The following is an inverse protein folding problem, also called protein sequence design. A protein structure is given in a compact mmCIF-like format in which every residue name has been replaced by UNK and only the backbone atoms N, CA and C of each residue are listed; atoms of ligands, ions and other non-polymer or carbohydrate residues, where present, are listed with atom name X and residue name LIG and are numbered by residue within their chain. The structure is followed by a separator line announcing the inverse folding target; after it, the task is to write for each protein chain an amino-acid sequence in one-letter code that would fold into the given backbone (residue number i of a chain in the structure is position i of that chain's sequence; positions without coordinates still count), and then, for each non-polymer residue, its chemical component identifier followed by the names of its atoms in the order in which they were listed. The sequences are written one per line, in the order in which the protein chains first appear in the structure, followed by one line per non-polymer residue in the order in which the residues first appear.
data_IF_492528720284
#
_entry.id   IF_492528720284
#
_cell.length_a   1.000
_cell.length_b   1.000
_cell.length_c   1.000
_cell.angle_alpha   90.00
_cell.angle_beta   90.00
_cell.angle_gamma   90.00
#
_symmetry.space_group_name_H-M   'P 1'
#
loop_
_entity.id
_entity.type
_entity.pdbx_description
1 polymer ?
#
# COMPACT_ATOMS: atom_id res chain seq x y z
N UNK A 1 -22.45 -5.08 -7.86
CA UNK A 1 -21.33 -5.87 -8.97
C UNK A 1 -20.12 -5.50 -9.17
N UNK A 2 -19.09 -5.64 -7.95
CA UNK A 2 -18.09 -5.27 -8.01
C UNK A 2 -17.21 -6.82 -7.78
N UNK A 3 -18.16 -8.05 -7.83
CA UNK A 3 -17.74 -9.50 -7.84
C UNK A 3 -16.83 -9.83 -8.79
N UNK A 4 -15.66 -9.37 -9.08
CA UNK A 4 -14.84 -9.90 -10.25
C UNK A 4 -13.62 -9.67 -10.09
N UNK A 5 -13.10 -8.73 -9.76
CA UNK A 5 -12.11 -7.79 -9.12
C UNK A 5 -11.13 -8.71 -8.97
N UNK A 6 -11.31 -8.74 -7.41
CA UNK A 6 -11.35 -9.32 -6.29
C UNK A 6 -10.75 -11.03 -6.73
N UNK A 7 -11.55 -11.38 -7.39
CA UNK A 7 -11.15 -12.90 -8.29
C UNK A 7 -10.45 -12.92 -9.66
N UNK A 8 -9.67 -11.73 -9.56
CA UNK A 8 -9.08 -11.79 -10.79
C UNK A 8 -6.87 -11.40 -10.54
N UNK A 9 -7.03 -10.82 -8.94
CA UNK A 9 -6.11 -10.88 -8.49
C UNK A 9 -5.94 -12.74 -8.39
N UNK A 10 -6.26 -13.63 -8.71
CA UNK A 10 -6.70 -15.07 -8.44
C UNK A 10 -6.23 -15.41 -9.75
N UNK A 11 -6.14 -14.62 -11.22
CA UNK A 11 -6.23 -15.70 -12.63
C UNK A 11 -5.02 -16.23 -13.22
N UNK A 12 -4.07 -15.71 -12.32
CA UNK A 12 -2.20 -16.54 -12.56
C UNK A 12 -1.87 -15.61 -13.42
N UNK A 13 -2.34 -14.40 -13.93
CA UNK A 13 -0.47 -13.34 -14.04
C UNK A 13 -0.91 -12.43 -13.06
N UNK A 14 0.81 -12.50 -12.05
CA UNK A 14 0.35 -11.16 -10.97
C UNK A 14 1.64 -10.76 -12.14
N UNK A 15 1.65 -9.95 -13.41
CA UNK A 15 2.77 -9.79 -14.29
C UNK A 15 3.52 -8.99 -13.54
N UNK A 16 3.59 -7.99 -12.04
CA UNK A 16 4.24 -7.24 -11.72
C UNK A 16 5.22 -6.90 -10.87
N UNK A 17 5.53 -8.21 -10.33
CA UNK A 17 6.29 -8.01 -9.39
C UNK A 17 7.35 -8.91 -9.36
N UNK A 18 8.25 -7.82 -9.85
CA UNK A 18 9.81 -8.74 -9.41
C UNK A 18 10.29 -8.02 -8.25
N UNK A 19 10.08 -7.05 -7.50
CA UNK A 19 10.36 -6.16 -6.48
C UNK A 19 9.38 -5.75 -5.74
N UNK A 20 9.54 -5.64 -4.50
CA UNK A 20 8.78 -5.01 -2.95
C UNK A 20 9.69 -3.66 -2.96
N UNK A 21 8.98 -2.46 -2.19
CA UNK A 21 9.93 -1.55 -1.74
C UNK A 21 9.00 -1.86 -0.60
N UNK A 22 9.27 -1.18 0.68
CA UNK A 22 9.14 -1.29 1.34
C UNK A 22 10.20 -0.73 3.10
N UNK A 23 9.63 -0.26 3.67
CA UNK A 23 10.36 0.39 5.05
C UNK A 23 10.28 -0.76 5.98
N UNK A 24 11.87 -0.84 6.78
CA UNK A 24 11.71 -1.69 8.13
C UNK A 24 11.26 -1.60 9.39
N UNK A 25 10.56 -0.29 9.32
CA UNK A 25 9.96 0.01 10.71
C UNK A 25 8.75 0.99 10.54
N UNK A 26 7.61 1.34 11.35
CA UNK A 26 6.68 2.10 10.86
C UNK A 26 7.30 3.50 10.93
N UNK A 27 6.37 4.22 9.90
CA UNK A 27 6.75 5.58 9.86
C UNK A 27 5.84 6.61 10.66
N UNK A 28 6.23 7.62 11.14
CA UNK A 28 5.29 8.56 11.30
C UNK A 28 4.92 8.72 10.53
N UNK A 29 3.27 9.26 10.63
CA UNK A 29 2.29 9.70 9.58
C UNK A 29 2.55 10.47 8.76
N UNK A 30 2.93 11.27 9.31
CA UNK A 30 3.36 12.83 8.35
C UNK A 30 4.11 12.35 7.29
N UNK A 31 5.13 11.49 7.80
CA UNK A 31 6.15 10.95 6.87
C UNK A 31 5.36 9.93 5.76
N UNK A 32 4.53 9.03 6.29
CA UNK A 32 4.06 8.50 5.67
C UNK A 32 3.08 8.83 4.48
N UNK A 33 2.76 9.73 4.81
CA UNK A 33 2.01 10.90 4.09
C UNK A 33 2.73 11.56 2.87
N UNK A 34 3.76 11.76 3.31
CA UNK A 34 4.51 12.36 1.91
C UNK A 34 5.43 11.11 1.37
N UNK A 35 5.61 9.97 1.78
CA UNK A 35 6.37 9.15 1.08
C UNK A 35 5.55 8.78 0.31
N UNK A 36 3.75 8.64 0.36
CA UNK A 36 2.87 8.17 -0.51
C UNK A 36 2.60 9.27 -1.65
N UNK A 37 2.83 10.56 -1.43
CA UNK A 37 2.70 12.01 -2.29
C UNK A 37 3.84 11.55 -3.66
N UNK A 38 5.24 11.29 -2.81
CA UNK A 38 6.51 10.69 -3.64
C UNK A 38 6.40 9.79 -4.52
N UNK A 39 5.48 8.49 -3.99
CA UNK A 39 5.47 7.66 -4.68
C UNK A 39 4.49 7.55 -5.56
N UNK A 40 3.17 8.00 -5.76
CA UNK A 40 2.26 8.76 -6.44
C UNK A 40 2.30 9.60 -7.64
N UNK A 41 3.58 10.36 -7.04
CA UNK A 41 3.96 11.19 -8.18
C UNK A 41 5.02 10.82 -9.18
N UNK A 42 5.64 9.12 -9.08
CA UNK A 42 6.24 8.50 -9.99
C UNK A 42 5.51 7.36 -10.65
N UNK A 43 4.07 6.94 -10.42
CA UNK A 43 3.57 6.04 -10.59
C UNK A 43 2.33 6.03 -11.87
N UNK A 44 2.40 5.50 -13.03
CA UNK A 44 1.57 6.12 -13.80
C UNK A 44 0.28 5.60 -12.94
N UNK A 45 -0.67 6.77 -13.31
CA UNK A 45 -2.12 6.84 -12.56
C UNK A 45 -3.24 6.71 -13.71
N UNK A 46 -3.75 6.28 -14.30
CA UNK A 46 -5.46 6.30 -14.45
C UNK A 46 -6.66 6.77 -13.97
N UNK A 47 -6.94 5.54 -13.04
CA UNK A 47 -7.65 5.78 -11.86
C UNK A 47 -7.66 5.18 -10.98
N UNK A 48 -7.39 5.89 -9.69
CA UNK A 48 -6.62 5.20 -8.02
C UNK A 48 -8.09 4.63 -7.18
N UNK A 49 -7.37 3.05 -7.07
CA UNK A 49 -8.64 2.49 -6.58
C UNK A 49 -8.08 2.12 -5.25
N UNK A 50 -9.02 2.28 -3.82
CA UNK A 50 -8.72 1.72 -2.67
C UNK A 50 -9.88 0.50 -2.49
N UNK A 51 -8.91 -0.52 -1.29
CA UNK A 51 -10.15 -1.44 -1.02
C UNK A 51 -9.79 -2.16 0.28
N UNK A 52 -10.77 -2.40 1.01
CA UNK A 52 -9.97 -3.04 2.11
C UNK A 52 -9.07 -4.42 1.76
N UNK A 53 -8.07 -4.38 2.56
CA UNK A 53 -6.78 -5.42 2.17
C UNK A 53 -7.11 -6.64 3.70
N UNK A 54 -7.48 -8.01 3.25
CA UNK A 54 -7.85 -8.74 4.28
C UNK A 54 -6.96 -10.09 4.13
N UNK A 55 -5.69 -9.78 3.81
CA UNK A 55 -4.58 -10.21 3.25
C UNK A 55 -4.24 -10.89 4.64
N UNK A 56 -3.75 -10.34 5.81
CA UNK A 56 -3.44 -11.30 6.82
C UNK A 56 -4.53 -11.49 7.50
N UNK A 57 -5.48 -11.54 7.23
CA UNK A 57 -6.76 -12.11 8.36
C UNK A 57 -7.62 -13.38 7.64
N UNK A 58 -7.65 -12.98 6.50
CA UNK A 58 -8.72 -14.01 5.86
C UNK A 58 -7.68 -15.22 5.13
N UNK A 59 -6.68 -14.17 4.44
CA UNK A 59 -5.78 -15.00 3.72
C UNK A 59 -5.86 -14.92 2.39
N UNK A 60 -6.82 -14.35 1.96
CA UNK A 60 -7.42 -13.48 0.48
C UNK A 60 -8.15 -12.36 0.45
N UNK A 61 -8.03 -11.56 0.16
CA UNK A 61 -9.14 -11.09 -0.69
C UNK A 61 -9.44 -9.58 -0.16
N UNK A 62 -9.25 -8.63 -1.01
CA UNK A 62 -9.56 -6.88 -1.42
C UNK A 62 -11.18 -7.03 -1.54
N UNK A 63 -12.28 -6.71 -0.26
CA UNK A 63 -13.72 -6.60 -0.84
C UNK A 63 -13.70 -4.90 -1.32
N UNK A 64 -14.26 -4.57 -1.92
CA UNK A 64 -15.08 -3.57 -2.53
C UNK A 64 -14.18 -2.46 -3.13
N UNK A 65 -13.52 -2.37 -4.21
CA UNK A 65 -12.81 -1.63 -4.86
C UNK A 65 -13.66 -0.23 -4.88
N UNK A 66 -13.11 1.20 -4.10
CA UNK A 66 -13.80 2.15 -4.46
C UNK A 66 -12.51 3.24 -4.96
N UNK A 67 -13.31 4.33 -5.76
CA UNK A 67 -12.10 5.39 -5.81
C UNK A 67 -11.65 5.92 -5.12
N UNK A 68 -10.28 6.32 -5.20
CA UNK A 68 -9.70 7.39 -3.70
C UNK A 68 -8.48 8.32 -4.56
N UNK A 69 -8.43 9.36 -3.74
CA UNK A 69 -7.39 10.28 -4.61
C UNK A 69 -6.45 10.47 -3.75
N UNK A 70 -5.37 11.26 -4.73
CA UNK A 70 -4.10 11.49 -4.47
C UNK A 70 -4.02 12.05 -2.80
N UNK A 71 -4.93 13.15 -3.09
CA UNK A 71 -4.83 14.13 -1.57
C UNK A 71 -5.73 12.95 -0.29
N UNK A 72 -6.71 12.50 -0.69
CA UNK A 72 -7.11 11.62 0.59
C UNK A 72 -5.54 10.99 1.10
N UNK A 73 -4.84 10.08 0.46
CA UNK A 73 -3.61 9.22 0.63
C UNK A 73 -2.33 10.42 1.29
N UNK A 74 -2.61 11.44 0.79
CA UNK A 74 -1.07 12.63 1.15
C UNK A 74 -1.56 13.75 2.29
N UNK A 75 -2.88 13.50 2.64
CA UNK A 75 -3.38 14.17 3.84
C UNK A 75 -3.74 13.48 5.35
N UNK A 76 -2.81 13.34 6.00
CA UNK A 76 -2.91 12.80 7.30
C UNK A 76 -4.24 12.90 7.83
N UNK A 77 -5.18 13.72 8.24
CA UNK A 77 -6.51 13.48 8.50
C UNK A 77 -7.58 12.77 7.74
N UNK A 78 -7.34 12.77 6.18
CA UNK A 78 -8.01 12.12 5.45
C UNK A 78 -7.60 10.84 5.36
N UNK A 79 -6.38 10.37 5.66
CA UNK A 79 -5.91 9.07 5.46
C UNK A 79 -6.35 8.56 6.77
N UNK A 80 -6.66 9.02 7.47
CA UNK A 80 -6.25 8.38 8.54
C UNK A 80 -8.02 7.96 9.36
N UNK A 81 -8.86 9.08 8.77
CA UNK A 81 -10.53 8.82 8.91
C UNK A 81 -10.82 8.09 7.74
N UNK A 82 -9.97 7.79 6.42
CA UNK A 82 -10.28 6.69 5.50
C UNK A 82 -10.21 5.44 6.06
N UNK A 83 -8.89 5.11 7.18
CA UNK A 83 -8.39 3.61 7.32
C UNK A 83 -9.40 3.53 9.00
N UNK A 84 -9.74 4.32 9.78
CA UNK A 84 -10.33 4.34 10.71
C UNK A 84 -11.94 3.58 10.56
N UNK A 85 -12.19 4.05 9.31
CA UNK A 85 -13.97 3.28 8.77
C UNK A 85 -13.69 2.13 8.54
N UNK A 86 -12.33 1.28 8.69
CA UNK A 86 -12.58 -0.13 8.13
C UNK A 86 -12.05 -0.76 9.49
N UNK A 87 -12.85 -1.78 10.18
CA UNK A 87 -12.57 -2.86 10.85
C UNK A 87 -11.13 -3.52 10.70
N UNK A 88 -10.39 -3.24 9.81
CA UNK A 88 -8.85 -3.84 9.99
C UNK A 88 -7.59 -2.70 9.65
N UNK A 89 -6.51 -2.38 10.06
CA UNK A 89 -5.89 -1.28 9.92
C UNK A 89 -5.08 -1.21 8.89
N UNK A 90 -5.62 -2.45 7.61
CA UNK A 90 -4.71 -2.80 6.80
C UNK A 90 -5.18 -2.45 5.04
N UNK A 91 -5.26 -1.45 4.03
CA UNK A 91 -6.07 -0.98 2.82
C UNK A 91 -4.96 -1.34 1.43
N UNK A 92 -5.73 -1.49 0.58
CA UNK A 92 -5.19 -2.04 -0.95
C UNK A 92 -5.32 -0.69 -1.34
N UNK A 93 -4.22 0.35 -1.99
CA UNK A 93 -3.84 1.07 -3.00
C UNK A 93 -3.23 0.61 -4.55
N UNK A 94 -4.28 0.82 -5.47
CA UNK A 94 -3.98 0.21 -6.59
C UNK A 94 -4.68 1.24 -8.28
N UNK A 95 -4.03 1.19 -8.85
CA UNK A 95 -4.63 1.72 -10.34
C UNK A 95 -5.19 0.90 -10.70
N UNK A 96 -6.30 1.22 -11.61
CA UNK A 96 -7.19 0.60 -12.41
C UNK A 96 -6.20 -0.07 -13.98
N UNK A 97 -5.86 -0.09 -14.18
CA UNK A 97 -5.13 -0.99 -15.09
C UNK A 97 -3.89 -1.81 -14.41
N UNK A 98 -4.14 -1.80 -13.26
CA UNK A 98 -3.43 -2.89 -12.31
C UNK A 98 -1.46 -2.83 -12.64
N UNK A 99 -1.11 -2.04 -13.27
CA UNK A 99 0.43 -1.68 -13.39
C UNK A 99 1.28 -1.67 -11.81
N UNK A 100 0.68 -1.81 -10.52
CA UNK A 100 1.16 -1.30 -9.87
C UNK A 100 0.28 -1.80 -8.62
N UNK A 101 0.37 -2.25 -7.47
CA UNK A 101 -0.39 -2.63 -6.07
C UNK A 101 0.50 -1.76 -4.95
N UNK A 102 -0.02 -1.01 -4.05
CA UNK A 102 0.57 -1.10 -2.85
C UNK A 102 -0.49 -1.22 -1.54
N UNK A 103 0.19 -2.07 -0.50
CA UNK A 103 -0.51 -2.22 0.76
C UNK A 103 -0.27 -1.56 1.71
N UNK A 104 -1.19 -0.58 2.49
CA UNK A 104 -0.73 0.73 3.51
C UNK A 104 -1.22 -0.14 4.69
N UNK A 105 -0.50 0.39 5.58
CA UNK A 105 -0.82 0.10 7.06
C UNK A 105 -0.95 1.50 8.26
N UNK A 106 -1.80 1.73 8.56
CA UNK A 106 -2.09 2.77 9.47
C UNK A 106 -2.41 2.14 11.16
N UNK A 107 -1.65 2.03 11.92
CA UNK A 107 -1.97 1.74 13.07
C UNK A 107 -2.97 2.45 14.18
N UNK A 108 -3.78 1.74 14.59
CA UNK A 108 -5.46 2.45 15.25
C UNK A 108 -4.68 3.06 16.36
N UNK A 109 -5.16 4.00 16.80
CA UNK A 109 -5.28 5.15 17.81
C UNK A 109 -5.57 4.50 19.14
N UNK A 110 -6.25 3.29 19.16
CA UNK A 110 -6.71 2.62 20.26
C UNK A 110 -5.36 1.29 20.40
N UNK A 111 -4.40 1.41 19.62
CA UNK A 111 -3.32 0.39 19.50
C UNK A 111 -2.13 0.96 20.32
N UNK A 112 -1.99 2.82 20.19
CA UNK A 112 -1.07 3.38 20.44
C UNK A 112 -1.34 3.86 22.02
N UNK A 113 0.19 3.60 22.63
CA UNK A 113 0.56 4.33 23.97
C UNK A 113 0.39 6.07 23.96
N UNK A 114 -0.44 6.26 25.03
CA UNK A 114 -0.74 7.49 25.62
C UNK A 114 -0.06 9.12 24.45
N UNK A 115 1.30 8.58 24.49
CA UNK A 115 2.22 9.57 24.46
C UNK A 115 2.90 8.86 23.04
N UNK A 116 2.29 8.07 22.39
CA UNK A 116 3.37 7.17 20.75
C UNK A 116 2.51 8.08 19.91
N UNK A 117 3.09 7.87 18.99
CA UNK A 117 3.47 8.88 17.72
C UNK A 117 2.40 7.89 16.59
N UNK A 118 1.22 8.70 16.01
CA UNK A 118 0.43 7.77 15.02
C UNK A 118 1.51 7.38 13.96
N UNK A 119 1.70 6.13 13.47
CA UNK A 119 2.29 5.63 12.25
C UNK A 119 1.64 4.87 12.12
N UNK A 120 2.65 4.21 10.43
CA UNK A 120 2.11 3.35 9.58
C UNK A 120 3.37 2.90 8.88
N UNK A 121 3.05 1.91 7.65
CA UNK A 121 3.86 1.51 6.91
C UNK A 121 3.59 1.43 5.39
N UNK A 122 3.83 0.89 4.44
CA UNK A 122 3.86 0.75 3.47
C UNK A 122 4.25 -0.68 2.60
N UNK A 123 3.80 -1.25 1.80
CA UNK A 123 4.46 -2.71 1.01
C UNK A 123 4.45 -1.85 -0.77
N UNK A 124 5.05 -1.54 -1.52
CA UNK A 124 4.57 -0.86 -2.72
C UNK A 124 5.05 -1.92 -3.56
N UNK A 125 4.49 -2.84 -4.54
CA UNK A 125 4.74 -3.82 -5.39
C UNK A 125 4.59 -3.36 -6.68
N UNK A 126 5.70 -3.26 -8.06
CA UNK A 126 5.99 -2.71 -9.16
C UNK A 126 7.07 -3.54 -9.57
N UNK A 127 7.05 -2.91 -10.90
CA UNK A 127 8.26 -3.70 -12.43
C UNK A 127 9.93 -2.53 -11.50
N UNK A 128 10.64 -3.13 -12.31
CA UNK A 128 11.96 -2.59 -11.91
C UNK A 128 11.70 -0.63 -13.06
N UNK A 129 11.14 -0.55 -13.86
CA UNK A 129 10.85 0.86 -14.67
C UNK A 129 10.89 1.85 -13.51
N UNK A 130 9.72 1.29 -12.69
CA UNK A 130 8.88 2.57 -11.47
C UNK A 130 9.69 2.27 -10.37
N UNK A 131 10.61 1.58 -10.09
CA UNK A 131 11.08 1.24 -8.57
C UNK A 131 12.31 2.31 -8.51
N UNK A 132 12.92 1.93 -9.57
CA UNK A 132 14.72 2.89 -9.54
C UNK A 132 14.01 4.51 -9.29
N UNK A 133 13.35 4.96 -10.26
CA UNK A 133 12.80 6.84 -9.63
C UNK A 133 12.16 7.03 -8.70
N UNK A 134 11.42 5.80 -7.71
CA UNK A 134 10.69 5.66 -6.70
C UNK A 134 12.15 5.70 -5.62
N UNK A 135 12.77 4.49 -5.56
CA UNK A 135 13.79 4.46 -4.35
C UNK A 135 14.70 5.61 -4.39
N UNK A 136 14.94 6.31 -5.12
CA UNK A 136 15.55 7.39 -5.63
C UNK A 136 14.95 8.73 -5.17
N UNK A 137 13.84 9.15 -5.13
CA UNK A 137 12.93 9.39 -4.90
C UNK A 137 12.58 9.66 -3.21
N UNK A 138 13.13 8.80 -2.37
CA UNK A 138 12.77 8.47 -1.05
C UNK A 138 13.98 8.39 -0.48
N UNK A 139 15.47 8.64 -1.19
CA UNK A 139 16.55 7.82 -0.19
C UNK A 139 17.21 9.34 0.84
N UNK A 140 15.99 10.53 0.61
CA UNK A 140 16.52 11.58 1.93
C UNK A 140 15.29 11.63 2.83
N UNK A 141 14.93 10.24 3.01
CA UNK A 141 13.54 10.19 3.93
C UNK A 141 14.08 9.54 5.06
N UNK A 142 13.98 9.68 6.07
CA UNK A 142 14.83 8.83 7.45
C UNK A 142 14.49 7.70 7.32
N UNK A 143 14.82 6.61 7.20
CA UNK A 143 13.70 5.52 6.67
C UNK A 143 14.89 4.34 6.31
N UNK A 144 15.03 3.05 6.84
CA UNK A 144 15.27 1.73 6.58
C UNK A 144 14.81 1.23 4.99
N UNK A 145 15.09 2.23 4.15
CA UNK A 145 14.23 1.20 3.02
C UNK A 145 14.66 -0.14 2.31
N UNK A 146 13.89 -0.90 2.17
CA UNK A 146 14.32 -2.26 1.51
C UNK A 146 13.64 -2.05 0.35
N UNK A 147 14.52 -2.98 -0.53
CA UNK A 147 13.96 -3.35 -2.03
C UNK A 147 14.49 -4.95 -1.83
N UNK A 148 13.66 -5.57 -1.72
CA UNK A 148 13.68 -7.22 -2.04
C UNK A 148 12.57 -7.73 -3.17
N UNK A 149 13.06 -8.95 -3.76
CA UNK A 149 12.34 -9.59 -4.90
C UNK A 149 10.84 -10.40 -4.05
N UNK A 150 9.70 -9.94 -5.15
CA UNK A 150 8.37 -10.28 -4.34
C UNK A 150 8.35 -11.95 -4.52
N UNK A 151 9.32 -12.70 -4.81
CA UNK A 151 8.93 -13.91 -4.97
C UNK A 151 8.98 -14.61 -3.56
N UNK A 152 9.44 -14.51 -2.31
CA UNK A 152 8.97 -14.56 -0.88
C UNK A 152 7.35 -14.25 -0.88
N UNK A 153 7.13 -13.51 -1.04
CA UNK A 153 5.48 -12.50 -0.54
C UNK A 153 4.59 -13.97 -1.28
N UNK A 154 5.40 -14.35 -2.48
CA UNK A 154 3.96 -14.70 -3.82
C UNK A 154 4.15 -16.36 -3.23
N UNK A 155 5.56 -16.60 -2.75
CA UNK A 155 5.37 -18.41 -2.02
C UNK A 155 4.72 -18.33 -0.59
N UNK A 156 4.65 -17.10 0.34
CA UNK A 156 3.75 -17.22 1.56
C UNK A 156 2.14 -16.99 1.02
N UNK A 157 1.71 -16.63 -0.69
CA UNK A 157 0.54 -16.47 -0.93
C UNK A 157 -0.08 -17.99 -1.12
N UNK A 158 1.08 -19.17 -1.72
CA UNK A 158 1.18 -20.21 -2.29
C UNK A 158 0.26 -21.42 -1.36
N UNK A 159 1.11 -21.05 0.04
CA UNK A 159 1.08 -22.10 1.64
C UNK A 159 -0.10 -22.10 2.07
#
# INVERSE_FOLDING_TARGET
MYDKAYLRLLGQQIPFHQKVLRFNYDLPLSVLCEVLGRILNRLPITQLLWARDLWEFEGRTVREAQPITIDTLTHKALLYEAVTSLEDAHFAVFDQAMGWYMRIHVERHENLGVDEQENGNLLLFCCDEWIAPIQKALCDIEGHLILEGAKKFLEEMQG
#
